data_IF_482205318877
#
_entry.id   IF_482205318877
#
_cell.length_a   1.000
_cell.length_b   1.000
_cell.length_c   1.000
_cell.angle_alpha   90.00
_cell.angle_beta   90.00
_cell.angle_gamma   90.00
#
_symmetry.space_group_name_H-M   'P 1'
#
loop_
_entity.id
_entity.type
_entity.pdbx_description
1 polymer ?
#
# COMPACT_ATOMS: atom_id res chain seq x y z
N UNK A 1 -16.79 -15.94 1.53
CA UNK A 1 -15.72 -16.69 0.71
C UNK A 1 -16.07 -18.08 0.31
N UNK A 2 -16.03 -18.55 1.64
CA UNK A 2 -16.80 -20.01 1.05
C UNK A 2 -17.41 -20.86 1.22
N UNK A 3 -18.51 -21.35 1.16
CA UNK A 3 -19.55 -22.38 1.57
C UNK A 3 -19.33 -23.58 1.31
N UNK A 4 -17.88 -23.84 1.43
CA UNK A 4 -17.15 -25.01 1.43
C UNK A 4 -17.44 -26.06 2.45
N UNK A 5 -17.88 -25.12 4.03
CA UNK A 5 -17.87 -25.98 5.36
C UNK A 5 -19.65 -26.05 5.54
N UNK A 6 -20.60 -25.88 4.60
CA UNK A 6 -22.00 -25.91 4.48
C UNK A 6 -22.51 -26.75 3.67
N UNK A 7 -23.23 -27.42 4.77
CA UNK A 7 -24.43 -29.12 4.11
C UNK A 7 -24.87 -28.42 2.45
N UNK A 8 -25.08 -29.61 1.68
CA UNK A 8 -25.74 -28.89 0.48
C UNK A 8 -27.51 -28.93 0.67
N UNK A 9 -27.77 -29.61 2.04
CA UNK A 9 -29.14 -29.15 2.29
C UNK A 9 -29.43 -27.53 2.78
N UNK A 10 -28.43 -27.06 3.23
CA UNK A 10 -28.44 -26.14 4.03
C UNK A 10 -28.87 -24.57 2.75
N UNK A 11 -27.51 -25.21 1.73
CA UNK A 11 -27.21 -23.89 0.65
C UNK A 11 -28.75 -24.20 -0.63
N UNK A 12 -29.32 -25.33 -0.27
CA UNK A 12 -30.53 -25.98 -1.21
C UNK A 12 -31.59 -24.61 -0.64
N UNK A 13 -31.98 -24.38 0.11
CA UNK A 13 -32.76 -23.12 0.58
C UNK A 13 -32.19 -21.96 0.45
N UNK A 14 -31.46 -21.75 0.06
CA UNK A 14 -31.09 -20.18 -0.56
C UNK A 14 -30.87 -19.87 -2.21
N UNK A 15 -30.87 -18.59 -2.62
CA UNK A 15 -31.05 -18.07 -4.55
C UNK A 15 -29.49 -18.06 -3.69
N UNK A 16 -28.84 -18.70 -4.81
CA UNK A 16 -27.15 -18.24 -4.67
C UNK A 16 -27.10 -17.45 -6.51
N UNK A 17 -26.27 -16.95 -5.93
CA UNK A 17 -25.54 -16.12 -7.37
C UNK A 17 -24.04 -16.11 -7.37
N UNK A 18 -23.75 -16.82 -8.40
CA UNK A 18 -22.22 -16.77 -8.41
C UNK A 18 -21.94 -15.47 -9.42
N UNK A 19 -20.68 -15.30 -9.42
CA UNK A 19 -20.12 -13.89 -9.70
C UNK A 19 -19.39 -14.32 -10.36
N UNK A 20 -18.47 -14.08 -11.66
CA UNK A 20 -17.75 -14.86 -12.12
C UNK A 20 -16.63 -13.62 -12.18
N UNK A 21 -15.43 -13.48 -11.75
CA UNK A 21 -14.19 -12.95 -11.59
C UNK A 21 -13.67 -11.84 -12.53
N UNK A 22 -14.24 -11.90 -13.67
CA UNK A 22 -13.80 -11.26 -14.91
C UNK A 22 -15.16 -10.29 -14.78
N UNK A 23 -16.47 -10.16 -14.59
CA UNK A 23 -17.05 -9.13 -14.39
C UNK A 23 -16.73 -8.25 -13.92
N UNK A 24 -15.20 -8.45 -12.53
CA UNK A 24 -15.63 -7.73 -11.43
C UNK A 24 -13.87 -7.76 -11.82
N UNK A 25 -13.49 -7.27 -12.68
CA UNK A 25 -11.73 -7.21 -12.91
C UNK A 25 -11.02 -5.94 -12.21
N UNK A 26 -9.80 -5.58 -12.59
CA UNK A 26 -9.27 -4.61 -11.86
C UNK A 26 -9.43 -3.04 -13.46
N UNK A 27 -9.65 -3.72 -14.10
CA UNK A 27 -10.09 -2.69 -15.66
C UNK A 27 -11.55 -1.81 -14.78
N UNK A 28 -12.48 -2.83 -14.46
CA UNK A 28 -13.50 -1.88 -13.84
C UNK A 28 -13.86 -1.28 -12.72
N UNK A 29 -12.65 -1.15 -11.84
CA UNK A 29 -12.71 -0.69 -10.26
C UNK A 29 -11.41 0.46 -10.81
N UNK A 30 -10.47 0.35 -11.78
CA UNK A 30 -9.52 1.73 -12.19
C UNK A 30 -10.71 2.51 -12.61
N UNK A 31 -11.38 2.27 -13.55
CA UNK A 31 -12.35 3.25 -14.31
C UNK A 31 -13.45 3.64 -13.86
N UNK A 32 -14.27 2.72 -12.96
CA UNK A 32 -14.92 3.30 -11.94
C UNK A 32 -14.17 4.68 -10.92
N UNK A 33 -12.81 4.68 -10.08
CA UNK A 33 -11.99 5.45 -9.61
C UNK A 33 -11.94 6.86 -10.51
N UNK A 34 -11.31 6.32 -11.56
CA UNK A 34 -11.26 7.73 -12.64
C UNK A 34 -12.14 8.64 -13.04
N UNK A 35 -13.48 7.62 -12.64
CA UNK A 35 -14.70 8.52 -13.52
C UNK A 35 -15.40 9.50 -11.85
N UNK A 36 -15.21 8.74 -10.58
CA UNK A 36 -15.37 9.07 -9.43
C UNK A 36 -14.40 10.43 -9.23
N UNK A 37 -13.37 10.63 -9.11
CA UNK A 37 -12.27 11.21 -8.32
C UNK A 37 -11.63 12.78 -9.74
N UNK A 38 -11.72 12.39 -10.90
CA UNK A 38 -11.57 13.51 -11.74
C UNK A 38 -12.76 13.63 -12.89
N UNK A 39 -13.50 13.86 -12.66
CA UNK A 39 -15.05 14.14 -13.18
C UNK A 39 -14.78 15.14 -14.05
N UNK A 40 -14.47 16.28 -13.57
CA UNK A 40 -13.92 17.61 -14.88
C UNK A 40 -13.16 17.67 -15.35
N UNK A 41 -11.95 16.76 -15.05
CA UNK A 41 -10.34 16.72 -15.79
C UNK A 41 -10.31 15.77 -16.31
N UNK A 42 -10.55 15.81 -17.98
CA UNK A 42 -10.50 14.57 -19.13
C UNK A 42 -8.74 14.43 -19.50
N UNK A 43 -8.35 15.50 -19.59
CA UNK A 43 -6.61 15.41 -19.73
C UNK A 43 -6.03 14.66 -19.11
N UNK A 44 -6.02 14.13 -17.58
CA UNK A 44 -5.33 13.72 -17.01
C UNK A 44 -6.28 12.76 -16.51
N UNK A 45 -7.79 12.43 -17.03
CA UNK A 45 -8.07 10.75 -16.81
C UNK A 45 -7.49 10.22 -18.45
N UNK A 46 -7.28 10.51 -19.71
CA UNK A 46 -6.96 10.02 -20.27
C UNK A 46 -5.18 9.65 -19.91
N UNK A 47 -4.45 11.01 -19.88
CA UNK A 47 -3.04 10.28 -19.52
C UNK A 47 -3.12 8.81 -18.49
N UNK A 48 -3.84 9.30 -17.10
CA UNK A 48 -4.09 8.33 -16.04
C UNK A 48 -4.23 6.64 -16.59
N UNK A 49 -5.40 6.81 -17.53
CA UNK A 49 -5.70 5.64 -18.28
C UNK A 49 -4.26 5.08 -18.94
N UNK A 50 -4.41 5.74 -19.91
CA UNK A 50 -2.90 5.14 -20.57
C UNK A 50 -1.71 4.84 -19.73
N UNK A 51 -0.79 5.82 -18.47
CA UNK A 51 -0.44 4.98 -17.76
C UNK A 51 -0.78 3.52 -16.88
N UNK A 52 -1.82 3.79 -16.59
CA UNK A 52 -2.86 2.37 -16.08
C UNK A 52 -2.55 1.16 -16.93
N UNK A 53 -2.82 1.47 -18.33
CA UNK A 53 -2.88 0.28 -19.14
C UNK A 53 -1.22 0.08 -19.83
N UNK A 54 -0.19 1.28 -19.74
CA UNK A 54 1.01 0.59 -20.16
C UNK A 54 1.85 -0.30 -18.48
N UNK A 55 1.46 0.10 -17.84
CA UNK A 55 1.71 -0.39 -16.13
C UNK A 55 1.59 -1.47 -15.92
N UNK A 56 0.12 -1.83 -16.05
CA UNK A 56 -0.53 -3.40 -15.39
C UNK A 56 -1.00 -4.21 -16.58
N UNK A 57 -1.14 -3.69 -18.13
CA UNK A 57 -1.55 -4.49 -19.04
C UNK A 57 -0.28 -5.49 -19.11
N UNK A 58 -0.41 -6.48 -19.43
CA UNK A 58 0.52 -7.38 -20.39
C UNK A 58 -0.04 -8.24 -21.40
N UNK A 59 -0.88 -8.35 -22.19
CA UNK A 59 -1.74 -9.06 -22.70
C UNK A 59 -3.05 -8.79 -23.31
N UNK A 60 -3.51 -9.76 -24.50
CA UNK A 60 -4.63 -9.08 -25.11
C UNK A 60 -6.12 -8.72 -24.14
N UNK A 61 -6.09 -9.48 -22.72
CA UNK A 61 -7.04 -9.64 -21.98
C UNK A 61 -7.20 -8.31 -21.29
N UNK A 62 -8.05 -7.37 -21.25
CA UNK A 62 -8.19 -5.99 -20.42
C UNK A 62 -8.47 -6.58 -18.87
N UNK A 63 -8.45 -7.53 -18.23
CA UNK A 63 -8.73 -8.02 -16.97
C UNK A 63 -7.91 -8.30 -16.42
N UNK A 64 -6.72 -8.71 -17.20
CA UNK A 64 -5.78 -9.56 -16.55
C UNK A 64 -4.23 -8.56 -16.31
N UNK A 65 -3.79 -8.27 -14.86
CA UNK A 65 -2.67 -7.56 -14.55
C UNK A 65 -2.01 -9.07 -14.32
N UNK A 66 -0.55 -8.64 -15.21
CA UNK A 66 0.85 -9.53 -15.47
C UNK A 66 1.55 -9.75 -14.20
N UNK A 67 1.66 -8.42 -13.73
CA UNK A 67 2.53 -8.14 -12.50
C UNK A 67 2.12 -8.92 -11.04
N UNK A 68 1.35 -9.67 -11.13
CA UNK A 68 0.20 -10.73 -10.22
C UNK A 68 0.91 -12.00 -10.86
N UNK A 69 0.82 -12.32 -12.04
CA UNK A 69 1.52 -13.50 -12.76
C UNK A 69 2.95 -13.53 -12.33
N UNK A 70 3.94 -12.61 -12.72
CA UNK A 70 5.21 -12.13 -12.50
C UNK A 70 5.53 -12.39 -10.91
N UNK A 71 4.74 -12.20 -9.99
CA UNK A 71 5.01 -12.08 -9.16
C UNK A 71 4.94 -13.14 -8.05
N UNK A 72 4.13 -13.91 -8.18
CA UNK A 72 3.87 -15.40 -7.56
C UNK A 72 5.09 -15.76 -6.68
N UNK A 73 6.33 -15.48 -7.45
CA UNK A 73 7.57 -16.39 -6.52
C UNK A 73 8.46 -15.85 -5.67
N UNK A 74 8.16 -14.23 -5.16
CA UNK A 74 8.47 -13.20 -4.43
C UNK A 74 7.94 -12.55 -4.13
N UNK A 75 6.86 -13.13 -3.26
CA UNK A 75 6.00 -11.72 -2.40
C UNK A 75 5.63 -12.52 -0.74
N UNK A 76 6.08 -11.65 -0.14
CA UNK A 76 5.25 -11.51 1.60
C UNK A 76 3.90 -12.31 1.75
N UNK A 77 3.29 -11.38 1.07
CA UNK A 77 2.00 -11.20 1.07
C UNK A 77 1.24 -11.27 -0.14
N UNK A 78 0.28 -12.94 -0.43
CA UNK A 78 -0.54 -12.75 -1.34
C UNK A 78 -1.55 -12.15 -2.10
N UNK A 79 -1.55 -10.90 -3.09
CA UNK A 79 -3.06 -10.25 -3.09
C UNK A 79 -3.21 -10.93 -4.60
N UNK A 80 -4.89 -10.49 -4.41
CA UNK A 80 -5.32 -9.98 -5.65
C UNK A 80 -5.06 -8.95 -6.74
N UNK A 81 -5.37 -9.31 -7.85
CA UNK A 81 -5.29 -8.10 -9.28
C UNK A 81 -5.95 -7.18 -8.97
N UNK A 82 -7.54 -7.40 -7.98
CA UNK A 82 -7.53 -6.62 -7.66
C UNK A 82 -7.27 -5.76 -6.36
N UNK A 83 -6.91 -6.42 -5.68
CA UNK A 83 -6.28 -5.88 -4.37
C UNK A 83 -4.86 -4.84 -5.05
N UNK A 84 -4.52 -5.32 -5.90
CA UNK A 84 -3.32 -4.47 -6.24
C UNK A 84 -3.34 -3.13 -6.85
N UNK A 85 -4.57 -2.88 -7.40
CA UNK A 85 -5.35 -1.91 -7.88
C UNK A 85 -5.69 -0.90 -7.05
N UNK A 86 -6.87 -1.53 -6.32
CA UNK A 86 -7.29 -0.61 -5.27
C UNK A 86 -5.83 0.16 -4.08
N UNK A 87 -5.28 -0.73 -4.25
CA UNK A 87 -4.26 -0.17 -3.32
C UNK A 87 -3.25 0.85 -3.92
N UNK A 88 -3.27 1.02 -5.29
CA UNK A 88 -2.66 1.82 -6.14
C UNK A 88 -3.54 3.17 -6.19
N UNK A 89 -4.43 3.10 -6.41
CA UNK A 89 -5.49 4.09 -6.45
C UNK A 89 -5.75 5.05 -5.21
N UNK A 90 -5.26 4.09 -3.73
CA UNK A 90 -5.14 4.42 -2.95
C UNK A 90 -4.38 5.59 -2.77
N UNK A 91 -3.15 4.66 -2.96
CA UNK A 91 -1.72 5.29 -2.71
C UNK A 91 -1.43 7.11 -3.20
N UNK A 92 -2.61 6.21 -4.58
CA UNK A 92 -2.24 7.85 -5.59
C UNK A 92 -3.09 8.78 -5.18
N UNK A 93 -4.28 8.62 -4.40
CA UNK A 93 -5.13 9.46 -3.70
C UNK A 93 -4.31 9.99 -2.73
N UNK A 94 -3.85 9.23 -2.29
CA UNK A 94 -2.82 9.81 -0.78
C UNK A 94 -1.92 11.14 -0.97
N UNK A 95 -1.26 10.79 -2.69
CA UNK A 95 -0.70 11.73 -2.89
C UNK A 95 -0.82 13.03 -4.00
N UNK A 96 -1.78 12.52 -3.79
CA UNK A 96 -2.69 13.68 -5.12
C UNK A 96 -3.51 14.76 -4.07
N UNK A 97 -4.20 14.25 -3.66
CA UNK A 97 -4.96 15.11 -3.07
C UNK A 97 -4.49 16.40 -2.31
N UNK A 98 -3.26 15.77 -1.40
CA UNK A 98 -2.66 17.06 -0.76
C UNK A 98 -2.31 18.14 -1.51
N UNK A 99 -2.02 17.76 -2.98
CA UNK A 99 -1.01 18.86 -3.32
C UNK A 99 -2.87 19.37 -4.61
N UNK A 100 -4.13 18.62 -4.69
CA UNK A 100 -5.22 19.73 -5.10
C UNK A 100 -5.95 20.37 -3.47
N UNK A 101 -5.43 20.09 -2.87
CA UNK A 101 -6.09 20.62 -1.35
C UNK A 101 -4.88 21.84 -1.47
N UNK A 102 -3.49 21.61 -1.08
CA UNK A 102 -2.98 23.09 -0.82
C UNK A 102 -2.51 24.35 -1.32
N UNK A 103 -2.84 23.69 -2.72
CA UNK A 103 -2.48 24.91 -4.00
C UNK A 103 -3.97 25.16 -4.33
N UNK A 104 -4.11 26.35 -4.23
CA UNK A 104 -5.57 27.37 -4.60
C UNK A 104 -5.72 26.54 -5.79
N UNK A 105 -6.95 26.33 -6.46
CA UNK A 105 -7.52 26.05 -7.70
C UNK A 105 -7.17 26.14 -9.02
N UNK A 106 -7.00 27.56 -9.00
CA UNK A 106 -6.61 28.54 -9.89
C UNK A 106 -5.00 28.30 -10.66
N UNK A 107 -3.80 27.93 -9.96
CA UNK A 107 -2.46 28.07 -10.27
C UNK A 107 -2.08 26.05 -10.12
N UNK A 108 -2.66 25.08 -10.33
CA UNK A 108 -1.96 24.16 -10.11
C UNK A 108 -2.13 23.63 -11.82
N UNK A 109 -0.84 24.37 -12.07
CA UNK A 109 -0.51 23.59 -13.63
C UNK A 109 0.17 21.97 -13.27
N UNK A 110 -0.63 20.79 -13.03
CA UNK A 110 -0.14 19.86 -12.91
C UNK A 110 0.70 19.32 -14.36
N UNK A 111 1.90 19.74 -14.52
CA UNK A 111 2.23 18.91 -15.87
C UNK A 111 2.44 17.68 -15.86
N UNK A 112 2.36 17.33 -17.03
CA UNK A 112 2.09 15.70 -17.28
C UNK A 112 3.19 14.88 -17.04
N UNK A 113 4.30 15.51 -16.31
CA UNK A 113 5.47 14.70 -15.92
C UNK A 113 5.21 14.67 -14.47
N UNK A 114 4.76 15.45 -13.37
CA UNK A 114 4.19 15.62 -11.95
C UNK A 114 3.69 14.27 -12.03
N UNK A 115 2.59 14.06 -12.99
CA UNK A 115 1.19 12.97 -12.70
C UNK A 115 2.06 11.47 -12.97
N UNK A 116 2.88 11.39 -13.89
CA UNK A 116 3.91 10.50 -14.41
C UNK A 116 4.51 9.79 -13.18
N UNK A 117 5.48 10.71 -12.69
CA UNK A 117 5.89 10.90 -11.32
C UNK A 117 5.52 10.18 -10.15
N UNK A 118 4.49 10.65 -9.84
CA UNK A 118 3.44 10.48 -8.58
C UNK A 118 2.98 9.18 -8.95
N UNK A 119 2.44 8.77 -10.35
CA UNK A 119 1.78 7.67 -10.39
C UNK A 119 2.90 6.42 -10.24
N UNK A 120 4.10 6.63 -10.94
CA UNK A 120 5.39 5.95 -10.63
C UNK A 120 5.36 5.77 -9.36
N UNK A 121 5.53 6.79 -8.36
CA UNK A 121 5.95 6.19 -6.90
C UNK A 121 4.68 5.62 -6.29
N UNK A 122 3.71 6.17 -6.82
CA UNK A 122 2.57 5.14 -6.14
C UNK A 122 2.50 3.81 -6.17
N UNK A 123 2.58 3.19 -7.60
CA UNK A 123 2.83 2.34 -8.18
C UNK A 123 4.11 1.07 -7.55
N UNK A 124 5.35 1.94 -7.39
CA UNK A 124 6.47 1.21 -6.68
C UNK A 124 6.07 1.48 -5.14
N UNK A 125 5.49 1.74 -4.78
CA UNK A 125 4.86 1.54 -2.88
C UNK A 125 3.73 0.87 -3.73
N UNK A 126 3.14 0.71 -4.27
CA UNK A 126 1.40 -0.54 -4.12
C UNK A 126 2.31 -1.79 -4.15
N UNK A 127 3.07 -1.94 -5.09
CA UNK A 127 3.66 -3.58 -6.18
C UNK A 127 4.66 -3.90 -5.15
N UNK A 128 5.68 -2.60 -4.84
CA UNK A 128 7.22 -2.98 -4.47
C UNK A 128 7.49 -3.25 -2.76
N UNK A 129 6.56 -3.15 -1.99
CA UNK A 129 5.93 -3.36 -0.71
C UNK A 129 5.99 -4.66 -0.14
N UNK A 130 5.18 -5.53 -1.63
CA UNK A 130 4.88 -7.06 -1.13
C UNK A 130 6.32 -7.82 -1.40
N UNK A 131 7.01 -7.09 -1.82
CA UNK A 131 7.99 -7.88 -2.38
C UNK A 131 9.47 -8.50 -1.46
N UNK A 132 9.60 -9.97 -1.26
CA UNK A 132 10.26 -10.46 -0.61
C UNK A 132 11.76 -9.48 -0.65
N UNK A 133 12.44 -9.09 0.56
CA UNK A 133 13.54 -8.42 0.55
C UNK A 133 14.48 -9.17 0.43
N UNK A 134 15.45 -9.40 -0.93
CA UNK A 134 16.45 -9.84 -1.36
C UNK A 134 17.49 -9.32 0.26
N UNK A 135 18.49 -10.35 0.23
CA UNK A 135 19.69 -10.00 1.13
C UNK A 135 20.73 -9.15 0.78
N UNK A 136 20.46 -7.70 1.49
CA UNK A 136 21.41 -6.66 0.28
C UNK A 136 22.84 -6.73 0.57
N UNK A 137 23.12 -7.43 2.05
CA UNK A 137 24.55 -8.27 2.21
C UNK A 137 25.17 -8.49 0.93
N UNK A 138 24.35 -9.62 -0.29
CA UNK A 138 24.82 -10.44 -1.16
C UNK A 138 24.63 -8.87 -2.57
N UNK A 139 24.16 -8.00 -2.22
CA UNK A 139 23.95 -6.32 -2.69
C UNK A 139 25.36 -5.72 -3.14
N UNK A 140 25.99 -5.47 -2.09
CA UNK A 140 27.07 -4.65 -1.28
C UNK A 140 28.30 -5.28 -1.93
N UNK A 141 29.00 -4.45 -2.66
CA UNK A 141 30.24 -5.20 -2.75
C UNK A 141 31.01 -5.17 -1.79
N UNK A 142 31.60 -6.11 -1.28
CA UNK A 142 32.95 -6.13 -0.51
C UNK A 142 33.55 -5.09 0.37
N UNK A 143 33.34 -4.22 1.41
CA UNK A 143 34.19 -3.19 1.59
C UNK A 143 35.81 -3.02 1.34
N UNK A 144 36.60 -2.84 0.67
CA UNK A 144 38.02 -3.07 0.51
C UNK A 144 38.55 -1.29 1.37
N UNK A 145 39.21 -1.64 2.06
CA UNK A 145 39.81 -0.79 2.88
C UNK A 145 41.31 -0.14 1.95
N UNK A 146 41.03 0.93 1.57
CA UNK A 146 42.81 1.28 1.10
C UNK A 146 43.25 2.48 2.32
N UNK A 147 44.06 2.23 3.07
CA UNK A 147 45.32 2.26 4.23
C UNK A 147 45.91 3.87 3.93
N UNK A 148 45.91 4.35 2.10
CA UNK A 148 46.22 5.50 1.84
C UNK A 148 45.71 6.36 2.21
N UNK A 149 44.42 6.17 2.20
CA UNK A 149 43.43 7.57 2.63
C UNK A 149 43.26 8.36 3.59
N UNK A 150 43.54 9.46 4.25
CA UNK A 150 43.28 9.89 5.51
C UNK A 150 41.77 9.94 6.23
N UNK A 151 41.94 9.91 7.10
CA UNK A 151 40.81 9.37 8.16
C UNK A 151 39.81 10.45 8.20
N UNK A 152 40.13 11.88 7.77
CA UNK A 152 39.21 13.22 7.74
C UNK A 152 38.14 12.51 6.51
N UNK A 153 38.52 11.50 5.58
CA UNK A 153 37.43 11.45 4.33
C UNK A 153 36.60 10.63 4.20
N UNK A 154 36.88 9.49 5.23
CA UNK A 154 36.34 8.52 5.91
C UNK A 154 34.70 8.58 6.40
N UNK A 155 34.03 9.51 5.51
CA UNK A 155 32.62 9.63 5.78
C UNK A 155 31.87 8.67 5.02
N UNK A 156 32.23 6.85 6.05
CA UNK A 156 31.27 5.92 5.81
C UNK A 156 29.88 6.23 6.67
N UNK A 157 29.05 7.25 6.09
CA UNK A 157 27.39 7.10 6.89
C UNK A 157 27.31 5.42 7.04
N UNK A 158 27.17 5.06 8.13
CA UNK A 158 27.05 3.36 8.19
C UNK A 158 25.81 3.04 7.34
N UNK A 159 25.57 2.45 6.53
CA UNK A 159 24.81 2.37 5.28
C UNK A 159 23.21 2.01 5.92
N UNK A 160 23.65 1.05 7.23
CA UNK A 160 22.27 0.70 8.13
C UNK A 160 21.78 1.96 8.54
N UNK A 161 22.61 3.20 9.41
CA UNK A 161 22.22 4.32 9.55
C UNK A 161 20.91 4.77 8.82
N UNK A 162 21.66 5.08 7.26
CA UNK A 162 21.28 5.79 6.23
C UNK A 162 19.79 5.11 6.33
N UNK A 163 20.05 3.83 5.71
CA UNK A 163 18.90 3.05 5.49
C UNK A 163 17.89 2.79 6.56
N UNK A 164 18.34 2.64 7.73
CA UNK A 164 17.06 2.60 8.99
C UNK A 164 16.34 4.13 8.82
N UNK A 165 17.03 5.02 8.67
CA UNK A 165 16.62 6.63 8.97
C UNK A 165 15.88 6.87 7.39
N UNK A 166 16.13 6.06 5.86
CA UNK A 166 15.19 6.55 5.15
C UNK A 166 13.77 5.45 5.29
N UNK A 167 14.34 3.89 5.60
CA UNK A 167 13.30 2.92 5.72
C UNK A 167 11.78 3.69 7.19
N UNK A 168 12.52 4.39 7.82
CA UNK A 168 11.79 4.74 9.04
C UNK A 168 11.34 5.82 8.86
N UNK A 169 11.62 6.60 7.96
CA UNK A 169 10.96 8.15 7.27
C UNK A 169 9.86 7.45 6.25
N UNK A 170 10.25 7.06 5.57
CA UNK A 170 9.18 6.55 4.19
C UNK A 170 8.24 5.72 5.13
N UNK A 171 8.40 4.89 6.16
CA UNK A 171 7.02 3.94 6.64
C UNK A 171 6.05 5.63 7.70
N UNK A 172 6.77 5.66 7.87
CA UNK A 172 6.54 7.23 9.21
C UNK A 172 5.30 8.16 8.00
N UNK A 173 6.41 8.46 6.95
CA UNK A 173 5.02 9.09 5.67
C UNK A 173 3.73 8.13 5.31
N UNK A 174 3.89 7.54 4.97
CA UNK A 174 3.39 6.84 4.63
C UNK A 174 2.00 6.35 5.69
N UNK A 175 2.48 5.58 6.95
CA UNK A 175 1.25 5.91 8.09
C UNK A 175 0.41 7.24 7.95
N UNK A 176 1.67 8.61 7.94
CA UNK A 176 1.04 10.16 8.45
C UNK A 176 -0.26 9.84 6.71
N UNK A 177 0.14 9.74 5.37
CA UNK A 177 -0.87 9.67 4.45
C UNK A 177 -1.78 9.14 4.21
N UNK A 178 -1.61 7.79 5.16
CA UNK A 178 -3.08 6.63 5.15
C UNK A 178 -4.01 7.18 6.47
N UNK A 179 -3.18 7.56 7.24
CA UNK A 179 -4.40 8.14 8.40
C UNK A 179 -5.35 9.44 7.27
N UNK A 180 -4.45 10.49 6.62
CA UNK A 180 -5.08 11.36 5.99
C UNK A 180 -6.24 10.76 5.21
N UNK A 181 -5.95 9.61 4.64
CA UNK A 181 -7.70 9.25 3.55
C UNK A 181 -8.08 8.10 4.45
N UNK A 182 -8.22 7.85 5.28
CA UNK A 182 -9.00 7.25 6.13
C UNK A 182 -8.64 5.39 5.88
N UNK A 183 -7.51 5.07 5.55
CA UNK A 183 -7.07 3.99 5.15
C UNK A 183 -6.80 3.05 6.30
N UNK A 184 -7.06 1.98 6.37
CA UNK A 184 -6.69 0.97 7.51
C UNK A 184 -5.04 0.59 6.45
N UNK A 185 -3.83 0.01 7.34
CA UNK A 185 -2.62 -0.39 7.31
C UNK A 185 -2.18 -1.72 7.93
N UNK A 186 -1.87 -2.46 7.16
CA UNK A 186 -1.70 -3.99 7.84
C UNK A 186 0.25 -3.78 7.56
N UNK A 187 0.93 -3.94 8.93
CA UNK A 187 2.50 -4.15 8.63
C UNK A 187 2.94 -5.83 8.80
N UNK A 188 3.64 -5.89 7.55
CA UNK A 188 4.26 -7.45 7.70
C UNK A 188 4.80 -8.04 7.55
N UNK A 189 5.53 -8.61 8.22
CA UNK A 189 7.57 -8.79 8.51
C UNK A 189 7.97 -9.70 9.85
N UNK A 190 8.68 -10.21 10.14
CA UNK A 190 9.19 -10.82 11.15
C UNK A 190 8.70 -10.49 12.76
N UNK A 191 8.69 -10.95 13.38
CA UNK A 191 8.13 -10.22 15.28
C UNK A 191 9.59 -9.63 15.25
N UNK A 192 10.90 -9.87 15.12
CA UNK A 192 12.04 -8.66 15.71
C UNK A 192 12.01 -7.63 14.14
N UNK A 193 11.08 -7.12 13.65
CA UNK A 193 11.22 -6.39 12.69
C UNK A 193 10.50 -5.25 13.67
N UNK A 194 10.79 -3.84 13.63
CA UNK A 194 10.65 -2.64 14.65
C UNK A 194 9.70 -2.21 14.14
N UNK A 195 8.01 -3.05 13.91
CA UNK A 195 7.12 -2.13 13.41
C UNK A 195 6.35 -2.05 14.55
N UNK A 196 6.12 -2.50 15.84
CA UNK A 196 5.48 -2.31 17.29
C UNK A 196 6.13 -0.69 17.84
N UNK A 197 7.40 -1.08 17.71
CA UNK A 197 8.25 0.00 18.09
C UNK A 197 8.55 1.58 17.31
N UNK A 198 8.16 1.17 15.57
CA UNK A 198 8.14 2.61 14.76
C UNK A 198 6.35 3.15 15.19
N UNK A 199 5.70 2.07 15.32
CA UNK A 199 4.15 2.67 15.39
C UNK A 199 3.51 3.33 16.84
N UNK A 200 4.58 2.69 17.84
CA UNK A 200 4.16 3.42 19.21
C UNK A 200 4.90 4.50 19.20
N UNK A 201 6.43 5.17 18.29
CA UNK A 201 6.49 6.13 18.90
C UNK A 201 6.11 7.49 17.96
N UNK A 202 5.24 6.51 17.14
CA UNK A 202 3.81 7.61 16.27
C UNK A 202 2.90 7.90 16.69
N UNK A 203 2.51 7.30 17.75
CA UNK A 203 1.09 7.17 18.61
C UNK A 203 1.82 7.59 19.45
N UNK A 204 3.05 7.84 20.24
CA UNK A 204 3.10 8.31 21.37
C UNK A 204 3.68 9.95 21.58
N UNK A 205 3.23 10.06 20.04
CA UNK A 205 2.95 11.95 19.74
C UNK A 205 1.93 12.36 19.90
N UNK A 206 0.84 11.74 19.93
CA UNK A 206 -0.66 11.88 20.14
C UNK A 206 -1.03 11.38 21.41
N UNK A 207 -1.26 12.09 22.39
CA UNK A 207 -2.16 11.71 23.56
C UNK A 207 -2.45 10.71 23.87
N UNK A 208 -2.59 9.90 24.64
CA UNK A 208 -3.22 8.83 24.83
C UNK A 208 -4.98 9.08 25.59
N UNK A 209 -5.66 8.82 25.79
CA UNK A 209 -6.95 8.87 26.94
C UNK A 209 -7.88 7.83 26.78
N UNK A 210 -7.63 7.16 27.92
CA UNK A 210 -8.56 6.27 28.08
C UNK A 210 -10.36 6.75 28.11
N UNK A 211 -10.98 6.15 27.13
CA UNK A 211 -12.51 6.82 26.81
C UNK A 211 -13.53 5.23 27.48
N UNK A 212 -14.35 5.19 28.21
CA UNK A 212 -15.15 4.19 28.92
C UNK A 212 -16.45 4.22 28.09
N UNK A 213 -16.19 5.20 26.84
CA UNK A 213 -17.63 5.14 25.86
C UNK A 213 -16.89 4.69 24.34
N UNK A 214 -17.93 3.84 24.06
CA UNK A 214 -17.74 3.63 22.26
C UNK A 214 -17.46 4.92 21.62
N UNK A 215 -16.32 4.96 21.19
CA UNK A 215 -15.71 6.30 20.37
C UNK A 215 -15.44 7.75 20.74
N UNK A 216 -14.70 7.95 19.47
CA UNK A 216 -13.62 9.19 19.98
C UNK A 216 -14.41 10.54 20.70
N UNK A 217 -14.04 11.65 21.59
CA UNK A 217 -14.31 12.33 21.98
C UNK A 217 -15.32 13.27 20.60
N UNK A 218 -16.01 14.44 20.25
CA UNK A 218 -16.29 15.23 19.28
C UNK A 218 -15.89 16.03 19.17
N UNK A 219 -15.18 16.05 17.54
CA UNK A 219 -14.42 16.70 16.88
C UNK A 219 -12.66 16.02 17.09
N UNK A 220 -12.81 15.02 17.52
CA UNK A 220 -11.44 13.78 18.18
C UNK A 220 -11.38 12.88 17.01
N UNK A 221 -10.41 12.21 16.27
CA UNK A 221 -10.37 11.10 15.68
C UNK A 221 -9.79 10.13 16.89
N UNK A 222 -10.78 8.77 16.46
CA UNK A 222 -10.14 7.69 17.24
C UNK A 222 -9.03 6.48 16.31
N UNK A 223 -7.51 6.56 16.76
CA UNK A 223 -6.69 6.01 15.76
C UNK A 223 -7.04 4.14 16.35
N UNK A 224 -6.87 3.25 16.30
CA UNK A 224 -7.06 1.62 16.38
C UNK A 224 -5.65 0.96 15.97
N UNK A 225 -4.35 1.06 16.65
CA UNK A 225 -3.62 -0.05 16.59
C UNK A 225 -3.69 -1.43 17.15
N UNK A 226 -3.56 -2.68 16.26
CA UNK A 226 -3.60 -3.78 16.84
C UNK A 226 -2.11 -4.54 16.21
N UNK A 227 -1.52 -4.97 17.49
CA UNK A 227 -0.28 -5.56 17.15
C UNK A 227 -0.18 -6.67 16.56
N UNK A 228 -0.44 -7.70 16.59
CA UNK A 228 -0.10 -9.04 16.60
C UNK A 228 -1.79 -9.72 16.22
N UNK A 229 -2.05 -9.22 15.21
CA UNK A 229 -4.19 -10.34 14.76
C UNK A 229 -3.76 -11.36 14.04
N UNK A 230 -2.52 -11.83 13.89
CA UNK A 230 -2.69 -13.53 13.56
C UNK A 230 -2.22 -14.29 15.07
N UNK A 231 -2.37 -13.77 15.94
CA UNK A 231 -2.45 -14.17 17.29
C UNK A 231 -3.46 -15.31 17.98
N UNK A 232 -4.62 -14.91 17.77
CA UNK A 232 -6.10 -15.82 18.43
C UNK A 232 -6.03 -16.94 17.71
N UNK A 233 -6.49 -17.91 18.08
CA UNK A 233 -6.60 -19.02 17.59
C UNK A 233 -7.65 -19.67 16.24
N UNK A 234 -7.58 -19.58 15.41
CA UNK A 234 -8.41 -20.31 14.13
C UNK A 234 -9.09 -21.77 14.71
N UNK A 235 -10.64 -21.77 14.92
CA UNK A 235 -11.56 -22.55 14.66
C UNK A 235 -11.72 -23.51 14.04
N UNK A 236 -12.28 -24.61 14.07
CA UNK A 236 -12.23 -25.95 12.92
C UNK A 236 -13.19 -25.16 11.55
N UNK A 237 -13.31 -23.86 11.81
CA UNK A 237 -14.13 -23.49 10.09
C UNK A 237 -12.96 -22.65 9.97
N UNK A 238 -11.75 -22.24 10.28
CA UNK A 238 -11.04 -21.39 9.28
C UNK A 238 -10.94 -19.99 9.83
N UNK A 239 -11.75 -19.36 11.01
CA UNK A 239 -12.15 -18.57 10.99
C UNK A 239 -11.51 -17.64 12.62
N UNK A 240 -11.19 -16.67 13.17
CA UNK A 240 -10.24 -16.00 13.81
C UNK A 240 -11.01 -14.95 14.42
#
# INVERSE_FOLDING_TARGET
DDLQYASLATVSRCGMIYVDPDNLGPYSIRKRWLNMNLTDRSNEKDQLDLLYDRYTKNTKNENDCSIVSRQKKNVIVLRTQVNIIVQLAKLFDSLFLPLINHEKKDQLELNSDKIHAIFLQSFILSFGVCLKQEKWNDLIPKYEHNRSKRSTELLVPAINTIRLGMIKTKKQWLIKSMIIIHQPVLFVGDTESSKTATILSYIDNFGSQYINTYGPKAGTELIIFLDDISMPKIDQYGTQ
#
